data_IF_691830562066
#
_entry.id   IF_691830562066
#
_cell.length_a   1.000
_cell.length_b   1.000
_cell.length_c   1.000
_cell.angle_alpha   90.00
_cell.angle_beta   90.00
_cell.angle_gamma   90.00
#
_symmetry.space_group_name_H-M   'P 1'
#
loop_
_entity.id
_entity.type
_entity.pdbx_description
1 polymer ?
#
# COMPACT_ATOMS: atom_id res chain seq x y z
N UNK A 1 -17.14 6.81 -28.72
CA UNK A 1 -18.38 7.30 -28.10
C UNK A 1 -18.65 8.96 -28.38
N UNK A 2 -18.01 9.76 -28.14
CA UNK A 2 -18.50 11.17 -28.54
C UNK A 2 -18.48 11.53 -30.40
N UNK A 3 -16.99 11.22 -30.26
CA UNK A 3 -16.91 11.36 -32.19
C UNK A 3 -17.17 10.34 -32.97
N UNK A 4 -17.55 9.14 -32.53
CA UNK A 4 -18.17 7.99 -32.91
C UNK A 4 -19.90 7.94 -33.27
N UNK A 5 -20.39 8.43 -32.32
CA UNK A 5 -21.59 8.80 -32.67
C UNK A 5 -22.17 10.32 -32.86
N UNK A 6 -21.48 11.15 -33.15
CA UNK A 6 -21.33 12.30 -33.16
C UNK A 6 -22.37 13.28 -32.58
N UNK A 7 -22.63 12.92 -31.28
CA UNK A 7 -24.04 13.64 -30.15
C UNK A 7 -22.34 14.37 -29.48
N UNK A 8 -22.96 15.29 -28.92
CA UNK A 8 -22.02 15.91 -27.84
C UNK A 8 -21.83 15.76 -26.91
N UNK A 9 -20.70 15.57 -26.28
CA UNK A 9 -20.40 15.04 -25.14
C UNK A 9 -21.20 15.07 -23.73
N UNK A 10 -21.20 16.53 -23.38
CA UNK A 10 -23.13 16.72 -22.27
C UNK A 10 -24.24 15.76 -22.77
N UNK A 11 -24.71 15.64 -23.80
CA UNK A 11 -25.79 14.36 -23.72
C UNK A 11 -25.59 13.29 -23.72
N UNK A 12 -24.05 12.78 -24.02
CA UNK A 12 -23.30 11.64 -23.95
C UNK A 12 -23.50 11.09 -21.96
N UNK A 13 -22.93 12.54 -21.17
CA UNK A 13 -22.91 12.04 -19.74
C UNK A 13 -24.34 12.25 -19.05
N UNK A 14 -25.15 12.70 -20.03
CA UNK A 14 -26.40 12.52 -19.78
C UNK A 14 -27.05 11.38 -20.00
N UNK A 15 -26.89 10.71 -21.26
CA UNK A 15 -27.64 9.14 -21.55
C UNK A 15 -26.90 8.00 -20.22
N UNK A 16 -25.40 8.24 -20.33
CA UNK A 16 -24.67 7.49 -19.83
C UNK A 16 -25.33 7.34 -17.78
N UNK A 17 -25.14 8.80 -17.37
CA UNK A 17 -25.95 8.84 -16.11
C UNK A 17 -27.35 8.75 -16.25
N UNK A 18 -28.10 8.69 -16.81
CA UNK A 18 -30.01 9.26 -16.52
C UNK A 18 -30.51 8.29 -16.96
N UNK A 19 -29.97 7.67 -18.35
CA UNK A 19 -30.82 6.93 -18.91
C UNK A 19 -30.03 5.09 -19.07
N UNK A 20 -28.82 5.27 -18.88
CA UNK A 20 -28.21 3.53 -18.70
C UNK A 20 -28.31 3.28 -17.60
N UNK A 21 -28.13 4.35 -16.64
CA UNK A 21 -27.67 4.23 -14.99
C UNK A 21 -26.18 3.90 -14.72
N UNK A 22 -25.18 4.05 -15.73
CA UNK A 22 -23.73 3.27 -15.66
C UNK A 22 -22.93 4.38 -15.30
N UNK A 23 -22.26 4.03 -14.03
CA UNK A 23 -21.23 4.87 -13.44
C UNK A 23 -20.03 4.50 -13.92
N UNK A 24 -19.18 5.90 -14.29
CA UNK A 24 -17.86 6.04 -14.98
C UNK A 24 -16.47 5.26 -14.11
N UNK A 25 -16.47 3.86 -14.43
CA UNK A 25 -14.99 3.44 -14.15
C UNK A 25 -13.86 3.65 -14.20
N UNK A 26 -12.52 4.36 -13.57
CA UNK A 26 -11.61 4.27 -13.75
C UNK A 26 -10.86 3.00 -13.86
N UNK A 27 -10.27 2.54 -15.27
CA UNK A 27 -9.43 1.34 -15.23
C UNK A 27 -8.36 1.03 -14.21
N UNK A 28 -8.25 0.04 -13.30
CA UNK A 28 -7.29 -0.50 -12.42
C UNK A 28 -6.50 -1.01 -12.95
N UNK A 29 -4.82 -1.27 -12.93
CA UNK A 29 -4.35 -2.39 -13.24
C UNK A 29 -4.07 -3.33 -11.94
N UNK A 30 -4.08 -4.38 -12.52
CA UNK A 30 -4.43 -5.71 -11.83
C UNK A 30 -3.96 -6.96 -11.84
N UNK A 31 -3.79 -7.93 -11.25
CA UNK A 31 -3.62 -9.12 -11.44
C UNK A 31 -4.45 -9.67 -12.17
N UNK A 32 -4.41 -10.66 -12.73
CA UNK A 32 -5.21 -11.54 -13.56
C UNK A 32 -5.53 -12.74 -12.63
N UNK A 33 -6.61 -12.43 -12.39
CA UNK A 33 -7.48 -13.35 -11.65
C UNK A 33 -8.37 -14.48 -11.87
N UNK A 34 -8.05 -15.70 -11.70
CA UNK A 34 -8.67 -16.79 -12.57
C UNK A 34 -9.58 -17.45 -11.14
N UNK A 35 -10.53 -18.27 -12.03
CA UNK A 35 -11.72 -18.64 -10.83
C UNK A 35 -11.15 -19.70 -9.87
N UNK A 36 -10.10 -20.15 -10.06
CA UNK A 36 -9.60 -20.98 -9.16
C UNK A 36 -8.48 -20.27 -8.10
N UNK A 37 -7.70 -19.05 -8.33
CA UNK A 37 -7.42 -17.94 -7.42
C UNK A 37 -8.60 -17.57 -6.65
N UNK A 38 -9.80 -16.74 -7.21
CA UNK A 38 -10.72 -16.58 -6.17
C UNK A 38 -11.47 -17.38 -5.36
N UNK A 39 -11.18 -18.97 -5.84
CA UNK A 39 -11.80 -19.93 -5.13
C UNK A 39 -10.59 -19.91 -3.35
N UNK A 40 -9.62 -19.63 -4.10
CA UNK A 40 -8.24 -20.06 -3.23
C UNK A 40 -8.37 -18.98 -2.29
N UNK A 41 -8.57 -17.38 -2.73
CA UNK A 41 -8.43 -16.54 -2.43
C UNK A 41 -9.42 -16.01 -1.12
N UNK A 42 -10.77 -16.78 -1.88
CA UNK A 42 -12.05 -16.94 -0.51
C UNK A 42 -11.74 -17.27 0.81
N UNK A 43 -10.99 -19.07 0.10
CA UNK A 43 -10.86 -20.01 1.03
C UNK A 43 -9.96 -19.46 2.63
N UNK A 44 -8.87 -18.63 1.83
CA UNK A 44 -8.02 -17.80 3.39
C UNK A 44 -8.92 -16.76 3.72
N UNK A 45 -9.34 -15.76 2.66
CA UNK A 45 -9.61 -14.64 3.98
C UNK A 45 -10.85 -15.08 4.79
N UNK A 46 -11.55 -16.37 4.27
CA UNK A 46 -12.62 -17.03 5.55
C UNK A 46 -11.86 -17.65 6.84
N UNK A 47 -10.53 -17.96 6.42
CA UNK A 47 -9.49 -18.75 7.87
C UNK A 47 -8.97 -17.45 8.39
N UNK A 48 -8.97 -16.21 7.92
CA UNK A 48 -7.99 -15.03 8.37
C UNK A 48 -8.84 -14.45 9.10
N UNK A 49 -10.16 -14.18 8.45
CA UNK A 49 -11.35 -13.68 9.06
C UNK A 49 -11.54 -14.24 10.66
N UNK A 50 -11.42 -15.91 10.46
CA UNK A 50 -11.92 -16.27 11.55
C UNK A 50 -11.00 -15.88 12.90
N UNK A 51 -9.52 -16.13 12.51
CA UNK A 51 -8.94 -15.52 13.54
C UNK A 51 -9.03 -14.36 14.01
N UNK A 52 -9.34 -13.01 13.15
CA UNK A 52 -9.70 -11.97 13.78
C UNK A 52 -10.48 -11.63 15.07
N UNK A 53 -11.47 -13.16 15.40
CA UNK A 53 -12.64 -12.96 16.33
C UNK A 53 -11.71 -12.79 17.43
N UNK A 54 -10.95 -12.89 18.06
CA UNK A 54 -10.42 -12.71 19.30
C UNK A 54 -9.47 -11.42 19.24
N UNK A 55 -9.59 -10.97 17.91
CA UNK A 55 -8.88 -9.25 18.36
C UNK A 55 -6.73 -9.83 18.29
N UNK A 56 -6.79 -11.03 17.44
CA UNK A 56 -5.55 -10.65 17.24
C UNK A 56 -4.46 -10.40 16.14
N UNK A 57 -5.46 -10.37 15.06
CA UNK A 57 -5.24 -8.79 14.14
C UNK A 57 -4.61 -7.64 14.45
N UNK A 58 -5.21 -7.24 15.88
CA UNK A 58 -4.88 -5.55 16.29
C UNK A 58 -3.38 -5.95 17.02
N UNK A 59 -2.70 -7.40 17.06
CA UNK A 59 -1.50 -7.52 17.55
C UNK A 59 -0.48 -8.80 16.11
N UNK A 60 -0.66 -8.66 15.33
CA UNK A 60 -0.62 -8.83 14.31
C UNK A 60 0.69 -7.69 13.14
N UNK A 61 2.52 -8.30 13.57
CA UNK A 61 2.65 -7.55 12.47
C UNK A 61 2.85 -7.50 10.74
N UNK A 62 2.04 -6.16 10.30
CA UNK A 62 1.65 -6.94 9.25
C UNK A 62 3.14 -6.34 8.30
N UNK A 63 3.77 -6.86 7.62
CA UNK A 63 5.32 -6.50 6.93
C UNK A 63 5.11 -6.33 5.04
N UNK A 64 5.77 -5.44 4.67
CA UNK A 64 5.55 -5.24 3.42
C UNK A 64 7.14 -4.64 2.53
N UNK A 65 7.28 -4.89 1.19
CA UNK A 65 8.30 -4.27 0.87
C UNK A 65 7.84 -3.39 -0.40
N UNK A 66 8.55 -1.72 -0.88
CA UNK A 66 8.28 -0.36 -1.34
C UNK A 66 9.14 -0.23 -2.43
N UNK A 67 8.86 0.10 -3.40
CA UNK A 67 10.10 1.00 -4.07
C UNK A 67 9.84 1.88 -4.09
N UNK A 68 10.36 3.58 -3.91
CA UNK A 68 10.41 4.85 -3.86
C UNK A 68 11.08 5.24 -4.97
N UNK A 69 10.80 5.89 -6.22
CA UNK A 69 11.34 6.52 -6.84
C UNK A 69 12.09 8.35 -6.30
N UNK A 70 12.98 8.74 -6.81
CA UNK A 70 13.15 10.54 -6.56
C UNK A 70 12.64 11.30 -7.68
N UNK A 71 11.83 10.75 -8.81
CA UNK A 71 10.82 11.44 -9.54
C UNK A 71 9.52 11.26 -8.93
N UNK A 72 8.61 12.85 -8.98
CA UNK A 72 7.06 12.55 -8.34
C UNK A 72 6.85 11.63 -9.66
N UNK A 73 5.63 11.20 -9.21
CA UNK A 73 4.83 10.50 -10.23
C UNK A 73 3.55 11.38 -10.21
N UNK A 74 3.74 12.60 -11.21
CA UNK A 74 2.64 13.20 -11.38
C UNK A 74 1.97 12.94 -12.68
N UNK A 75 1.20 12.12 -12.76
CA UNK A 75 0.06 11.83 -14.16
C UNK A 75 -0.14 12.81 -14.56
N UNK A 76 0.14 12.97 -16.05
CA UNK A 76 -0.13 14.16 -17.19
C UNK A 76 -1.37 14.45 -17.27
N UNK A 77 -2.10 13.35 -17.01
CA UNK A 77 -3.66 13.16 -16.84
C UNK A 77 -4.38 14.17 -15.95
N UNK A 78 -3.77 13.87 -14.74
CA UNK A 78 -4.74 14.63 -13.97
C UNK A 78 -4.46 15.77 -13.06
N UNK A 79 -3.23 16.60 -14.32
CA UNK A 79 -3.19 17.37 -13.89
C UNK A 79 -3.08 19.00 -15.00
N UNK A 80 -3.81 18.95 -15.93
CA UNK A 80 -4.21 20.21 -16.89
C UNK A 80 -3.72 21.14 -16.58
N UNK A 81 -2.74 21.83 -17.54
CA UNK A 81 -2.32 23.01 -16.90
C UNK A 81 -2.24 23.65 -18.56
N UNK A 82 -2.85 24.94 -18.15
CA UNK A 82 -3.52 25.78 -19.54
C UNK A 82 -2.45 26.42 -19.71
N UNK A 83 -1.69 27.01 -20.60
CA UNK A 83 -1.14 27.50 -21.13
C UNK A 83 -1.29 28.23 -23.08
N UNK A 84 -0.98 29.20 -23.14
CA UNK A 84 -1.11 29.97 -24.20
C UNK A 84 -0.24 29.31 -25.56
N UNK A 85 0.55 28.46 -25.47
CA UNK A 85 1.95 27.95 -25.90
C UNK A 85 2.90 27.58 -25.28
N UNK A 86 3.75 26.41 -26.53
CA UNK A 86 4.33 25.03 -25.56
C UNK A 86 5.62 25.97 -24.69
N UNK A 87 6.25 26.94 -25.32
CA UNK A 87 7.16 27.67 -24.65
C UNK A 87 6.99 28.83 -23.30
N UNK A 88 5.75 29.25 -22.69
CA UNK A 88 5.15 29.10 -21.87
C UNK A 88 4.70 28.28 -21.11
N UNK A 89 4.32 27.05 -21.73
CA UNK A 89 4.43 25.74 -21.07
C UNK A 89 5.77 25.40 -20.02
N UNK A 90 6.53 25.30 -21.01
CA UNK A 90 8.10 24.63 -20.36
C UNK A 90 8.46 25.59 -19.06
N UNK A 91 8.16 27.12 -19.65
CA UNK A 91 9.11 27.89 -18.53
C UNK A 91 8.52 28.08 -17.26
N UNK A 92 7.17 27.34 -17.36
CA UNK A 92 6.01 27.13 -15.74
C UNK A 92 6.47 25.86 -14.95
N UNK A 93 7.91 25.35 -15.21
CA UNK A 93 8.38 24.34 -14.87
C UNK A 93 7.82 22.40 -15.05
N UNK A 94 7.43 22.27 -16.46
CA UNK A 94 6.20 22.34 -17.22
C UNK A 94 6.51 20.52 -18.14
N UNK A 95 8.34 20.35 -18.05
CA UNK A 95 8.10 19.21 -18.30
C UNK A 95 9.27 18.50 -17.23
N UNK A 96 8.26 17.53 -17.14
CA UNK A 96 8.68 16.80 -15.88
C UNK A 96 10.05 15.71 -16.82
N UNK A 97 11.16 16.25 -17.29
CA UNK A 97 11.99 15.24 -17.59
C UNK A 97 11.92 13.77 -16.91
N UNK A 98 11.92 12.71 -17.09
CA UNK A 98 11.73 11.66 -16.99
C UNK A 98 12.96 11.20 -16.97
N UNK A 99 14.08 10.86 -16.41
CA UNK A 99 15.38 9.74 -16.72
C UNK A 99 14.61 8.22 -16.59
N UNK A 100 15.07 7.89 -17.64
CA UNK A 100 14.92 6.05 -17.90
C UNK A 100 14.65 5.25 -16.63
N UNK A 101 15.57 5.80 -15.87
CA UNK A 101 16.05 4.47 -15.10
C UNK A 101 16.13 5.54 -13.62
N UNK A 102 14.75 6.31 -13.27
CA UNK A 102 15.20 7.15 -12.18
C UNK A 102 15.88 6.13 -10.53
N UNK A 103 16.54 7.20 -10.16
CA UNK A 103 17.34 6.40 -9.01
C UNK A 103 15.89 6.01 -7.75
N UNK A 104 15.66 5.06 -7.24
CA UNK A 104 14.90 4.55 -6.61
C UNK A 104 15.70 3.28 -5.16
N UNK A 105 14.70 3.45 -4.03
CA UNK A 105 15.28 3.02 -3.05
C UNK A 105 14.15 2.19 -2.75
N UNK A 106 14.35 0.83 -2.55
CA UNK A 106 12.75 -0.18 -1.73
C UNK A 106 13.43 -0.06 -0.14
N UNK A 107 12.36 -0.13 0.54
CA UNK A 107 11.81 0.13 1.95
C UNK A 107 10.82 -0.93 2.22
N UNK A 108 11.44 -1.60 3.24
CA UNK A 108 10.82 -2.54 3.91
C UNK A 108 10.32 -1.77 5.66
N UNK A 109 9.27 -1.96 5.88
CA UNK A 109 8.41 -1.55 7.14
C UNK A 109 7.59 -2.64 7.53
N UNK A 110 7.29 -2.63 8.65
CA UNK A 110 5.99 -3.21 9.41
C UNK A 110 4.74 -2.52 10.49
N UNK A 111 3.74 -2.92 10.67
CA UNK A 111 2.92 -1.60 11.73
C UNK A 111 2.02 -2.90 12.23
N UNK A 112 1.47 -2.36 13.65
CA UNK A 112 0.52 -3.01 14.25
C UNK A 112 -0.83 -2.15 14.66
N UNK A 113 -1.77 -2.29 15.56
CA UNK A 113 -2.75 -1.61 15.70
C UNK A 113 -2.15 -0.26 16.53
N UNK A 114 -0.86 -0.80 17.27
CA UNK A 114 -0.48 0.05 18.39
C UNK A 114 0.64 0.89 17.96
N UNK A 115 1.20 0.72 17.23
CA UNK A 115 2.34 1.21 16.60
C UNK A 115 2.86 0.66 15.18
N UNK A 116 4.27 1.33 14.80
CA UNK A 116 5.15 0.98 13.59
C UNK A 116 6.64 0.66 13.86
N UNK A 117 7.25 0.19 12.81
CA UNK A 117 8.38 -0.37 12.30
C UNK A 117 9.31 1.04 12.81
N UNK A 118 10.72 0.74 12.64
CA UNK A 118 11.52 1.90 11.78
C UNK A 118 11.30 1.46 10.34
N UNK A 119 11.79 2.51 9.11
CA UNK A 119 11.96 2.17 8.18
C UNK A 119 13.09 1.70 7.94
N UNK A 120 13.11 0.56 6.88
CA UNK A 120 14.23 -0.11 6.59
C UNK A 120 14.64 0.08 5.16
N UNK A 121 15.70 0.83 4.91
CA UNK A 121 16.10 1.27 3.40
C UNK A 121 16.94 0.13 3.15
N UNK A 122 16.41 -0.96 2.00
CA UNK A 122 17.34 -1.93 1.20
C UNK A 122 18.34 -1.54 0.14
N UNK A 123 19.29 -1.98 0.32
CA UNK A 123 20.43 -1.36 -1.18
C UNK A 123 19.80 -2.18 -2.32
N UNK A 124 20.11 -1.92 -3.26
CA UNK A 124 19.63 -2.31 -5.13
C UNK A 124 20.71 -3.58 -5.33
N UNK A 125 19.90 -4.92 -5.72
CA UNK A 125 20.45 -6.10 -5.70
C UNK A 125 20.72 -7.13 -4.72
N UNK A 126 20.17 -6.86 -3.29
CA UNK A 126 20.25 -7.95 -2.48
C UNK A 126 18.71 -8.31 -1.66
N UNK A 127 18.70 -9.93 -2.65
CA UNK A 127 16.84 -9.97 -2.77
C UNK A 127 17.22 -11.11 -0.14
N UNK A 128 16.39 -10.78 -0.13
CA UNK A 128 16.29 -11.22 0.89
C UNK A 128 16.91 -10.88 2.50
N UNK A 129 17.24 -9.71 2.43
CA UNK A 129 17.99 -8.93 3.48
C UNK A 129 17.49 -7.99 4.35
N UNK A 130 16.07 -7.60 3.84
CA UNK A 130 15.19 -6.90 4.83
C UNK A 130 14.70 -7.67 6.01
N UNK A 131 13.94 -8.41 5.98
CA UNK A 131 13.82 -9.73 7.03
C UNK A 131 15.30 -9.71 7.79
N UNK A 132 15.87 -10.19 7.41
CA UNK A 132 16.97 -10.68 8.27
C UNK A 132 18.09 -9.56 9.18
N UNK A 133 17.70 -7.86 8.12
CA UNK A 133 18.27 -6.73 9.04
C UNK A 133 17.06 -6.38 9.72
N UNK A 134 15.85 -6.94 9.70
CA UNK A 134 14.75 -6.30 10.29
C UNK A 134 15.19 -6.79 11.94
N UNK A 135 15.42 -8.17 11.50
CA UNK A 135 15.70 -9.13 13.02
C UNK A 135 16.55 -9.04 13.80
N UNK A 136 17.82 -8.38 13.18
CA UNK A 136 18.76 -7.85 13.69
C UNK A 136 18.94 -6.63 14.29
N UNK A 137 18.04 -5.44 14.12
CA UNK A 137 17.86 -4.25 14.88
C UNK A 137 16.75 -3.94 15.73
N UNK A 138 16.17 -5.39 16.57
CA UNK A 138 15.31 -5.45 17.69
C UNK A 138 14.85 -3.94 17.86
N UNK A 139 13.14 -3.77 16.77
CA UNK A 139 13.11 -2.57 16.65
C UNK A 139 11.76 -2.64 18.23
N UNK A 140 12.03 -2.10 19.18
CA UNK A 140 11.35 -2.06 19.98
C UNK A 140 10.20 -1.22 19.51
N UNK A 141 9.55 -1.89 19.21
CA UNK A 141 7.80 -1.09 19.17
C UNK A 141 7.13 -1.36 21.06
N UNK A 142 7.12 -0.09 21.31
CA UNK A 142 6.95 0.13 22.61
C UNK A 142 5.03 -0.12 22.65
N UNK A 143 4.91 -1.51 22.72
CA UNK A 143 3.72 -2.51 22.80
C UNK A 143 3.53 -1.78 24.66
N UNK A 144 2.07 -1.08 24.86
CA UNK A 144 1.44 -1.33 26.17
C UNK A 144 2.13 -2.50 27.60
N UNK A 145 2.68 -1.77 28.33
CA UNK A 145 3.39 -2.56 29.89
C UNK A 145 2.31 -3.75 29.90
N UNK A 146 2.17 -4.92 29.26
CA UNK A 146 1.12 -6.21 29.99
C UNK A 146 1.64 -7.32 29.38
N UNK A 147 2.76 -7.68 29.05
CA UNK A 147 3.03 -8.74 27.96
C UNK A 147 4.59 -8.69 28.09
N UNK A 148 5.52 -8.56 28.85
CA UNK A 148 6.74 -8.54 28.57
C UNK A 148 6.99 -10.42 28.66
N UNK A 149 7.89 -10.96 27.99
CA UNK A 149 8.40 -12.83 28.10
C UNK A 149 9.44 -12.37 28.79
N UNK A 150 10.12 -13.08 29.84
CA UNK A 150 11.72 -13.38 30.37
C UNK A 150 12.50 -13.83 29.46
N UNK A 151 13.71 -13.11 29.33
CA UNK A 151 14.97 -13.31 29.11
C UNK A 151 14.67 -14.73 28.00
N UNK A 152 16.27 -14.41 27.18
CA UNK A 152 17.30 -15.11 26.95
C UNK A 152 17.49 -15.92 25.36
N UNK A 153 19.04 -15.37 25.05
CA UNK A 153 19.71 -16.11 23.94
C UNK A 153 19.21 -16.41 22.37
N UNK A 154 20.52 -16.65 21.66
CA UNK A 154 20.58 -16.27 20.09
C UNK A 154 20.07 -17.11 19.38
N UNK A 155 20.53 -16.07 18.38
CA UNK A 155 20.19 -16.74 16.07
C UNK A 155 19.37 -17.60 15.95
N UNK A 156 18.28 -17.27 14.96
CA UNK A 156 17.33 -17.84 13.98
C UNK A 156 16.34 -16.69 13.79
N UNK A 157 15.27 -16.81 12.53
CA UNK A 157 14.38 -16.11 12.18
C UNK A 157 13.24 -16.24 13.29
N UNK A 158 13.27 -16.76 14.36
CA UNK A 158 12.44 -16.75 15.54
C UNK A 158 12.37 -15.52 16.54
N UNK A 159 13.55 -14.89 16.13
CA UNK A 159 13.90 -13.80 16.90
C UNK A 159 12.76 -12.75 16.83
N UNK A 160 11.85 -12.51 15.64
CA UNK A 160 10.68 -11.84 15.32
C UNK A 160 9.61 -12.63 16.03
N UNK A 161 9.57 -13.80 16.17
CA UNK A 161 8.33 -14.36 16.15
C UNK A 161 8.01 -14.32 17.73
N UNK A 162 8.98 -13.92 18.55
CA UNK A 162 9.18 -14.00 19.92
C UNK A 162 8.01 -12.33 20.91
N UNK A 163 8.37 -11.18 19.77
CA UNK A 163 8.14 -10.20 20.16
C UNK A 163 6.69 -9.50 19.48
N UNK A 164 6.24 -9.87 18.54
CA UNK A 164 4.53 -10.44 18.19
C UNK A 164 4.44 -11.69 18.04
N UNK A 165 3.18 -11.88 18.93
CA UNK A 165 2.29 -12.94 18.96
C UNK A 165 1.90 -13.47 18.45
N UNK A 166 1.85 -13.73 16.96
CA UNK A 166 1.12 -14.13 15.61
C UNK A 166 1.89 -13.57 13.98
N UNK A 167 1.93 -14.30 13.63
CA UNK A 167 2.45 -14.08 12.22
C UNK A 167 2.17 -15.12 10.97
N UNK A 168 1.29 -14.26 9.92
CA UNK A 168 0.64 -14.94 8.75
C UNK A 168 1.69 -15.70 7.85
N UNK A 169 1.39 -17.20 7.85
CA UNK A 169 2.40 -17.20 6.89
C UNK A 169 2.23 -17.10 5.45
N UNK A 170 3.44 -16.86 4.65
CA UNK A 170 2.97 -16.93 3.04
C UNK A 170 2.47 -17.74 2.76
N UNK A 171 1.85 -18.63 2.81
CA UNK A 171 1.75 -20.18 2.44
C UNK A 171 -0.12 -19.99 3.07
N UNK A 172 -0.44 -19.47 4.18
CA UNK A 172 -1.59 -18.93 4.61
C UNK A 172 -2.18 -17.68 3.64
N UNK A 173 -1.27 -16.99 3.46
CA UNK A 173 -1.62 -15.37 2.81
C UNK A 173 -2.13 -15.53 1.42
N UNK A 174 -3.60 -14.95 0.82
CA UNK A 174 -3.68 -14.87 -0.44
C UNK A 174 -2.85 -14.40 -1.48
N UNK A 175 -2.54 -15.19 -2.53
CA UNK A 175 -1.83 -14.52 -3.59
C UNK A 175 -2.24 -13.77 -4.47
N UNK A 176 -1.58 -12.60 -4.57
CA UNK A 176 -1.78 -11.49 -5.21
C UNK A 176 -3.09 -11.10 -4.52
N UNK A 177 -3.33 -10.55 -3.54
CA UNK A 177 -3.92 -9.56 -2.89
C UNK A 177 -3.22 -8.46 -1.78
N UNK A 178 -2.57 -7.51 -2.53
CA UNK A 178 -2.15 -6.19 -1.83
C UNK A 178 -3.89 -5.26 -1.14
N UNK A 179 -4.75 -5.57 -1.41
CA UNK A 179 -5.98 -5.27 -1.47
C UNK A 179 -6.43 -5.90 0.39
N UNK A 180 -5.89 -6.65 0.30
CA UNK A 180 -5.92 -7.67 2.03
C UNK A 180 -4.37 -6.83 2.99
N UNK A 181 -3.62 -6.37 2.43
CA UNK A 181 -2.28 -5.96 3.32
C UNK A 181 -2.23 -4.51 3.72
N UNK A 182 -2.69 -4.06 5.20
CA UNK A 182 -2.21 -3.00 5.73
C UNK A 182 -1.37 -2.02 4.76
N UNK A 183 -0.60 -2.67 5.19
CA UNK A 183 0.62 -1.70 3.98
C UNK A 183 0.62 -1.26 2.84
N UNK A 184 -0.22 -2.14 2.33
CA UNK A 184 -0.15 -1.83 0.65
C UNK A 184 -1.37 -0.57 0.38
N UNK A 185 -2.78 -1.11 1.39
CA UNK A 185 -4.36 -0.51 0.81
C UNK A 185 -3.93 0.70 1.63
N UNK A 186 -3.04 1.10 2.63
CA UNK A 186 -3.09 2.18 2.78
C UNK A 186 -2.15 3.06 3.13
N UNK A 187 -1.00 2.57 3.94
CA UNK A 187 0.25 3.02 4.48
C UNK A 187 1.43 3.27 3.32
N UNK A 188 1.47 2.62 2.61
CA UNK A 188 2.27 2.47 1.33
C UNK A 188 1.44 3.79 0.11
N UNK A 189 0.22 3.93 0.23
CA UNK A 189 -0.69 4.88 -0.75
C UNK A 189 -0.19 6.20 0.01
N UNK A 190 -0.78 6.93 1.28
CA UNK A 190 -0.11 7.63 2.02
C UNK A 190 0.82 7.93 1.79
N UNK A 191 2.29 7.40 2.18
CA UNK A 191 3.20 7.83 1.62
C UNK A 191 3.73 8.35 0.57
N UNK A 192 3.14 7.35 -0.45
CA UNK A 192 3.69 7.60 -2.26
C UNK A 192 2.83 8.90 -2.52
N UNK A 193 1.55 9.16 -1.65
CA UNK A 193 0.82 10.73 -2.05
C UNK A 193 1.96 11.95 -1.47
N UNK A 194 2.27 11.33 -0.66
CA UNK A 194 3.32 12.90 0.18
C UNK A 194 4.34 13.22 -0.57
N UNK A 195 4.95 11.71 -0.97
CA UNK A 195 6.41 12.09 -1.32
C UNK A 195 5.98 12.05 -2.82
N UNK A 196 5.20 11.63 -3.89
CA UNK A 196 4.84 11.63 -5.33
C UNK A 196 4.55 13.74 -5.79
N UNK A 197 4.78 14.06 -4.92
CA UNK A 197 4.65 15.34 -5.06
C UNK A 197 5.27 16.75 -5.38
N UNK A 198 6.58 15.94 -5.69
CA UNK A 198 7.67 16.50 -5.67
C UNK A 198 8.60 15.70 -5.86
N UNK A 199 9.84 16.48 -6.99
CA UNK A 199 11.03 15.75 -7.39
C UNK A 199 11.72 15.90 -6.19
N UNK A 200 12.77 14.75 -5.62
CA UNK A 200 13.84 14.65 -4.58
C UNK A 200 15.58 14.71 -5.63
N UNK A 201 16.12 15.63 -5.04
CA UNK A 201 17.05 16.19 -5.31
C UNK A 201 18.47 14.70 -5.62
N UNK A 202 17.87 13.67 -4.47
CA UNK A 202 18.54 12.54 -4.20
C UNK A 202 18.09 11.34 -3.82
N UNK A 203 18.58 10.49 -3.40
CA UNK A 203 18.32 9.07 -2.67
C UNK A 203 18.32 9.37 -1.03
N UNK A 204 18.76 10.29 -0.74
CA UNK A 204 19.52 10.63 0.74
C UNK A 204 18.07 11.68 1.15
N UNK A 205 17.52 12.81 0.15
CA UNK A 205 16.88 13.63 0.42
C UNK A 205 15.41 12.84 0.34
N UNK A 206 15.07 11.68 -0.40
CA UNK A 206 13.70 10.81 -0.67
C UNK A 206 13.86 10.10 0.81
N UNK A 207 14.78 9.12 1.26
CA UNK A 207 14.97 8.78 2.53
C UNK A 207 14.64 9.72 3.83
N UNK A 208 15.18 10.62 3.68
CA UNK A 208 15.00 11.95 5.06
C UNK A 208 13.37 12.37 4.37
N UNK A 209 12.49 12.62 3.95
CA UNK A 209 11.21 13.07 3.76
C UNK A 209 10.60 11.81 3.61
N UNK A 210 10.42 10.41 3.66
CA UNK A 210 9.92 9.78 3.65
C UNK A 210 10.12 9.20 5.34
N UNK A 211 11.25 8.98 6.14
CA UNK A 211 11.62 9.16 7.78
C UNK A 211 10.10 10.12 8.20
N UNK A 212 10.59 11.65 7.44
CA UNK A 212 9.53 12.65 7.92
C UNK A 212 7.69 11.89 8.02
N UNK A 213 7.83 11.51 6.87
CA UNK A 213 6.14 11.32 6.38
C UNK A 213 5.91 9.92 7.33
N UNK A 214 6.76 9.12 7.62
CA UNK A 214 6.26 8.14 8.30
C UNK A 214 6.23 8.14 9.91
N UNK A 215 7.45 9.28 10.24
CA UNK A 215 6.88 9.75 11.73
C UNK A 215 5.30 9.89 11.91
N UNK A 216 5.01 11.25 11.14
CA UNK A 216 3.56 11.44 10.89
C UNK A 216 2.30 10.70 11.10
N UNK A 217 3.09 9.28 11.34
CA UNK A 217 1.55 8.62 11.09
C UNK A 217 1.75 8.47 12.96
N UNK A 218 0.51 9.04 13.33
CA UNK A 218 -0.26 8.47 14.28
C UNK A 218 -0.26 7.19 14.69
N UNK A 219 -1.05 6.94 15.53
CA UNK A 219 -1.76 5.23 16.20
C UNK A 219 -2.85 5.26 16.29
N UNK A 220 -3.56 6.32 16.01
CA UNK A 220 -5.19 6.46 15.25
C UNK A 220 -5.41 6.04 13.85
N UNK A 221 -4.35 6.77 13.07
CA UNK A 221 -4.32 6.07 12.05
C UNK A 221 -4.12 4.78 12.00
N UNK A 222 -3.39 4.52 12.71
CA UNK A 222 -2.68 2.94 12.42
C UNK A 222 -4.07 1.75 12.54
N UNK A 223 -4.61 2.01 13.97
CA UNK A 223 -5.48 1.40 14.39
C UNK A 223 -6.88 1.67 13.71
N UNK A 224 -6.99 2.44 13.04
CA UNK A 224 -8.01 2.76 11.93
C UNK A 224 -8.16 1.90 10.83
N UNK A 225 -6.91 2.01 10.29
CA UNK A 225 -6.50 0.97 9.06
C UNK A 225 -6.26 -0.62 9.49
N UNK A 226 -5.70 -0.89 10.96
CA UNK A 226 -5.66 -2.03 11.13
C UNK A 226 -7.72 -2.68 11.31
N UNK A 227 -8.21 -1.54 11.85
CA UNK A 227 -9.65 -2.35 11.83
C UNK A 227 -10.65 -2.03 10.97
N UNK A 228 -10.27 -1.51 9.74
CA UNK A 228 -10.97 -1.94 8.22
C UNK A 228 -10.27 -3.74 7.55
N UNK A 229 -8.92 -3.81 8.64
CA UNK A 229 -8.56 -5.78 8.02
C UNK A 229 -10.08 -6.38 8.28
N UNK A 230 -10.75 -7.01 9.21
CA UNK A 230 -11.85 -7.28 9.37
C UNK A 230 -12.98 -6.91 8.37
N UNK A 231 -12.90 -5.94 7.98
CA UNK A 231 -14.04 -5.34 7.00
C UNK A 231 -13.61 -5.94 5.54
N UNK A 232 -12.33 -5.36 5.25
CA UNK A 232 -11.65 -5.87 3.86
C UNK A 232 -12.01 -7.14 3.70
N UNK A 233 -11.79 -8.31 4.40
CA UNK A 233 -12.10 -9.59 4.36
C UNK A 233 -13.23 -10.03 3.91
N UNK A 234 -14.07 -9.73 4.67
CA UNK A 234 -15.77 -10.41 4.57
C UNK A 234 -16.20 -9.44 3.23
N UNK A 235 -15.64 -8.51 2.33
CA UNK A 235 -15.93 -8.22 1.41
C UNK A 235 -15.16 -9.32 -0.29
N UNK A 236 -14.03 -9.70 0.41
CA UNK A 236 -13.96 -10.28 -0.48
C UNK A 236 -14.52 -11.57 -0.77
N UNK A 237 -15.04 -12.15 0.59
CA UNK A 237 -15.42 -13.63 0.85
C UNK A 237 -17.04 -12.93 0.09
N UNK A 238 -17.76 -11.53 0.12
CA UNK A 238 -19.32 -11.48 -0.64
C UNK A 238 -18.72 -11.40 -1.92
N UNK A 239 -17.20 -11.14 -2.29
CA UNK A 239 -16.73 -11.09 -3.68
C UNK A 239 -17.04 -12.84 -4.67
N UNK A 240 -17.04 -13.33 -3.65
CA UNK A 240 -16.78 -14.81 -3.40
C UNK A 240 -14.81 -15.28 -4.14
N UNK A 241 -13.89 -14.50 -3.84
CA UNK A 241 -12.86 -13.98 -4.23
C UNK A 241 -12.76 -12.87 -5.37
N UNK A 242 -13.68 -12.45 -6.03
CA UNK A 242 -12.94 -11.41 -6.98
C UNK A 242 -12.54 -10.24 -6.23
N UNK A 243 -12.64 -9.44 -6.97
CA UNK A 243 -11.86 -7.57 -6.33
C UNK A 243 -13.29 -7.10 -6.16
N UNK A 244 -12.90 -6.33 -5.07
CA UNK A 244 -14.09 -5.53 -4.50
C UNK A 244 -13.40 -3.99 -4.17
N UNK A 245 -14.55 -3.07 -4.44
CA UNK A 245 -14.13 -1.52 -4.70
C UNK A 245 -14.52 -1.64 -3.12
N UNK A 246 -13.66 -0.23 -2.26
CA UNK A 246 -13.59 0.31 -1.30
C UNK A 246 -14.92 1.46 -1.24
N UNK A 247 -16.19 0.56 -0.98
CA UNK A 247 -17.78 2.08 -0.75
C UNK A 247 -16.58 2.53 0.15
N UNK A 248 -16.55 3.93 0.23
CA UNK A 248 -16.06 4.76 1.07
C UNK A 248 -17.50 5.35 1.71
#
# INVERSE_FOLDING_TARGET
MSKEYEISQGSISTIVKDKLEMIPYRMQKGAFLNQKNEKFRMKKARKLLAGTQDGSHLTTLFTDEKIFTVESNKNGQNHPIIATDYQSACEKEKILNKTSHPASVMVFAGITADGKTPLIFVDPGVKGVALSQFSQQKPIMDLPAGRRPRSSCQRDSRVVSRQFSEFISAADWPASSPDLNPMDYAVWIYLTEKVSSKNYPSIKALKTALIKKWDEIDDDYLRAVIDAYPKRLKAVIKAKGGRFENYS
#
